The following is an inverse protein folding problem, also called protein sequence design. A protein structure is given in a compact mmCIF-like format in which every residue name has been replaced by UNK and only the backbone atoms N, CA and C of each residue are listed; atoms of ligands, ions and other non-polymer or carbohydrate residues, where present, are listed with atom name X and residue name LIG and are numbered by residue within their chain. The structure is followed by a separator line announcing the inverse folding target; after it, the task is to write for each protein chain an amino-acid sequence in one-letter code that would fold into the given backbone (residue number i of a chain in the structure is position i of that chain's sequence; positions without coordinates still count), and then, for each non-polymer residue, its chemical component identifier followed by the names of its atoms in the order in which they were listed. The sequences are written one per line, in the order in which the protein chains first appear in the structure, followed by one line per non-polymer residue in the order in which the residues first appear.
data_IF_250438933678
#
_entry.id   IF_250438933678
#
_cell.length_a   1.000
_cell.length_b   1.000
_cell.length_c   1.000
_cell.angle_alpha   90.00
_cell.angle_beta   90.00
_cell.angle_gamma   90.00
#
_symmetry.space_group_name_H-M   'P 1'
#
loop_
_entity.id
_entity.type
_entity.pdbx_description
1 polymer ?
#
# COMPACT_ATOMS: atom_id res chain seq x y z
N UNK A 1 -19.16 41.09 18.58
CA UNK A 1 -20.18 40.01 17.61
C UNK A 1 -21.06 39.09 18.86
N UNK A 2 -22.54 39.08 18.30
CA UNK A 2 -23.48 38.44 18.46
C UNK A 2 -23.80 38.22 19.99
N UNK A 3 -24.67 39.05 20.37
CA UNK A 3 -25.19 38.96 22.21
C UNK A 3 -26.37 38.73 21.63
N UNK A 4 -27.08 37.42 20.63
CA UNK A 4 -28.32 37.39 20.27
C UNK A 4 -28.50 35.61 20.29
N UNK A 5 -29.95 35.49 21.42
CA UNK A 5 -30.18 34.45 21.60
C UNK A 5 -30.78 33.90 20.41
N UNK A 6 -30.27 32.17 20.05
CA UNK A 6 -30.71 31.23 18.83
C UNK A 6 -32.02 30.53 19.02
N UNK A 7 -33.03 30.54 18.23
CA UNK A 7 -33.60 29.27 17.99
C UNK A 7 -33.17 28.58 18.01
N UNK A 8 -34.14 27.19 18.64
CA UNK A 8 -33.59 25.94 18.66
C UNK A 8 -33.41 25.38 16.75
N UNK A 9 -34.34 26.19 15.88
CA UNK A 9 -34.11 25.99 14.38
C UNK A 9 -32.59 26.27 13.51
N UNK A 10 -32.24 27.81 14.79
CA UNK A 10 -30.92 28.46 14.09
C UNK A 10 -29.75 27.72 14.61
N UNK A 11 -30.11 27.56 16.18
CA UNK A 11 -29.14 26.48 16.53
C UNK A 11 -28.65 24.77 16.55
N UNK A 12 -29.35 24.35 15.41
CA UNK A 12 -29.58 23.16 14.37
C UNK A 12 -28.93 23.23 13.66
N UNK A 13 -29.06 24.61 12.80
CA UNK A 13 -28.14 25.05 11.14
C UNK A 13 -26.79 25.36 12.05
N UNK A 14 -26.53 26.03 12.70
CA UNK A 14 -25.47 26.66 13.09
C UNK A 14 -24.24 25.42 13.75
N UNK A 15 -24.72 24.76 14.72
CA UNK A 15 -23.83 23.95 15.16
C UNK A 15 -24.18 22.72 14.59
N UNK A 16 -24.57 21.60 13.40
CA UNK A 16 -24.76 20.88 12.94
C UNK A 16 -25.42 19.58 13.61
N UNK A 17 -26.00 20.18 14.66
CA UNK A 17 -27.02 18.99 15.33
C UNK A 17 -28.33 19.33 15.27
N UNK A 18 -28.93 18.14 14.98
CA UNK A 18 -30.33 18.40 14.14
C UNK A 18 -31.22 18.68 15.28
N UNK A 19 -32.67 19.21 15.47
CA UNK A 19 -33.28 19.61 16.16
C UNK A 19 -33.95 18.63 16.91
N UNK A 20 -33.59 17.22 16.71
CA UNK A 20 -34.12 16.25 17.58
C UNK A 20 -33.08 16.16 18.33
N UNK A 21 -32.02 15.87 17.67
CA UNK A 21 -30.82 15.82 19.05
C UNK A 21 -30.51 16.86 19.83
N UNK A 22 -30.66 18.10 19.50
CA UNK A 22 -31.23 19.23 20.72
C UNK A 22 -31.78 18.76 21.51
N UNK A 23 -32.77 18.66 21.35
CA UNK A 23 -34.19 17.68 22.40
C UNK A 23 -33.29 16.65 23.20
N UNK A 24 -32.86 16.38 22.82
CA UNK A 24 -32.62 14.32 23.02
C UNK A 24 -30.90 15.17 24.55
N UNK A 25 -30.33 15.56 23.96
CA UNK A 25 -29.49 16.51 24.55
C UNK A 25 -29.49 17.27 25.90
N UNK A 26 -30.89 18.14 25.90
CA UNK A 26 -31.36 18.50 26.82
C UNK A 26 -32.33 17.59 27.81
N UNK A 27 -32.75 16.82 27.16
CA UNK A 27 -33.45 15.79 28.05
C UNK A 27 -32.35 15.01 28.90
N UNK A 28 -31.51 14.67 27.85
CA UNK A 28 -30.37 14.10 29.05
C UNK A 28 -29.23 15.19 29.95
N UNK A 29 -29.41 16.48 29.92
CA UNK A 29 -28.63 17.19 30.77
C UNK A 29 -27.36 17.67 30.27
N UNK A 30 -27.46 17.00 29.15
CA UNK A 30 -25.51 17.20 28.27
C UNK A 30 -25.56 19.09 27.36
N UNK A 31 -26.87 19.48 26.99
CA UNK A 31 -27.07 20.24 26.29
C UNK A 31 -28.43 21.15 27.50
N UNK A 32 -28.77 22.08 28.06
CA UNK A 32 -29.66 22.42 28.60
C UNK A 32 -29.82 23.95 28.05
N UNK A 33 -30.68 24.15 27.48
CA UNK A 33 -31.22 25.20 26.95
C UNK A 33 -31.49 27.08 28.21
N UNK A 34 -30.89 27.80 27.43
CA UNK A 34 -30.97 29.32 28.54
C UNK A 34 -32.28 29.69 28.98
N UNK A 35 -33.07 29.33 27.64
CA UNK A 35 -34.40 29.15 28.05
C UNK A 35 -35.59 28.67 27.61
N UNK A 36 -36.73 28.45 28.21
CA UNK A 36 -37.91 27.20 27.35
C UNK A 36 -38.85 28.01 27.50
N UNK A 37 -40.03 28.15 26.90
CA UNK A 37 -40.94 28.90 26.64
C UNK A 37 -42.02 28.30 27.74
N UNK A 38 -42.46 28.56 28.61
CA UNK A 38 -43.13 27.89 29.64
C UNK A 38 -44.98 27.04 28.84
N UNK A 39 -45.28 28.26 27.85
CA UNK A 39 -46.37 27.33 27.01
C UNK A 39 -46.43 26.61 25.99
N UNK A 40 -44.97 27.12 25.05
CA UNK A 40 -44.99 26.49 23.81
C UNK A 40 -44.12 25.33 24.12
N UNK A 41 -43.06 25.53 25.19
CA UNK A 41 -42.07 24.38 25.04
C UNK A 41 -40.92 24.72 24.24
N UNK A 42 -40.72 25.55 23.67
CA UNK A 42 -39.84 26.75 22.85
C UNK A 42 -38.74 26.61 23.21
N UNK A 43 -37.40 26.64 22.75
CA UNK A 43 -36.25 26.25 23.14
C UNK A 43 -34.94 27.59 22.24
N UNK A 44 -34.36 27.95 23.40
CA UNK A 44 -33.49 29.26 23.25
C UNK A 44 -32.00 28.75 23.80
N UNK A 45 -31.35 29.08 23.15
CA UNK A 45 -29.89 28.83 23.33
C UNK A 45 -29.09 30.34 23.13
N UNK A 46 -27.94 30.31 24.73
CA UNK A 46 -27.29 31.74 24.39
C UNK A 46 -26.18 31.76 23.43
N UNK A 47 -25.70 32.78 23.49
CA UNK A 47 -24.31 32.86 22.66
C UNK A 47 -23.09 31.69 22.70
N UNK A 48 -23.10 31.80 24.30
CA UNK A 48 -21.74 31.07 24.83
C UNK A 48 -21.88 28.87 24.39
N UNK A 49 -23.50 28.69 24.20
CA UNK A 49 -23.96 27.42 23.86
C UNK A 49 -23.51 26.79 22.46
N UNK A 50 -23.42 28.00 21.74
CA UNK A 50 -22.83 27.41 20.54
C UNK A 50 -21.62 26.66 20.27
N UNK A 51 -20.38 26.90 20.54
CA UNK A 51 -19.09 26.24 20.69
C UNK A 51 -19.10 24.65 21.50
N UNK A 52 -20.06 24.87 22.53
CA UNK A 52 -20.59 23.73 23.62
C UNK A 52 -21.29 22.57 22.01
N UNK A 53 -22.35 23.07 21.65
CA UNK A 53 -23.19 22.29 21.12
C UNK A 53 -22.53 21.60 19.23
N UNK A 54 -21.53 22.82 18.55
CA UNK A 54 -20.14 22.16 18.11
C UNK A 54 -19.64 20.99 18.11
N UNK A 55 -19.29 21.21 19.54
CA UNK A 55 -18.21 20.07 19.98
C UNK A 55 -18.93 18.91 19.82
N UNK A 56 -20.06 18.82 20.64
CA UNK A 56 -21.24 18.04 21.04
C UNK A 56 -21.29 16.93 19.31
N UNK A 57 -21.67 17.99 18.57
CA UNK A 57 -21.43 17.34 17.13
C UNK A 57 -20.25 16.71 16.18
N UNK A 58 -19.38 17.57 16.22
CA UNK A 58 -18.10 16.75 16.52
C UNK A 58 -17.95 15.14 17.19
N UNK A 59 -18.27 15.15 18.63
CA UNK A 59 -18.32 14.09 18.78
C UNK A 59 -19.06 12.81 19.12
N UNK A 60 -20.31 13.30 18.63
CA UNK A 60 -21.18 12.27 18.02
C UNK A 60 -20.73 11.89 16.63
N UNK A 61 -20.60 12.69 15.89
CA UNK A 61 -19.97 11.85 14.31
C UNK A 61 -18.68 11.41 14.42
N UNK A 62 -18.01 11.26 15.60
CA UNK A 62 -16.87 10.57 15.52
C UNK A 62 -16.78 9.49 16.30
N UNK A 63 -18.70 8.73 16.63
CA UNK A 63 -18.87 7.44 17.16
C UNK A 63 -18.50 7.55 18.51
N UNK A 64 -18.49 8.48 19.34
CA UNK A 64 -18.25 8.69 20.68
C UNK A 64 -19.70 8.34 21.43
N UNK A 65 -19.44 7.37 22.60
CA UNK A 65 -20.56 6.78 23.17
C UNK A 65 -21.11 7.84 24.20
N UNK A 66 -22.74 7.93 24.35
CA UNK A 66 -23.15 8.97 24.47
C UNK A 66 -22.43 9.37 26.41
N UNK A 67 -22.30 8.19 27.14
CA UNK A 67 -21.50 8.43 28.25
C UNK A 67 -20.28 9.16 28.27
N UNK A 68 -19.09 8.82 27.54
CA UNK A 68 -18.04 9.90 26.99
C UNK A 68 -18.18 11.56 26.54
N UNK A 69 -19.46 11.52 25.74
CA UNK A 69 -19.82 12.34 25.17
C UNK A 69 -19.97 13.38 26.57
N UNK A 70 -21.16 12.55 28.08
CA UNK A 70 -21.61 13.41 29.10
C UNK A 70 -20.25 13.74 29.43
N UNK A 71 -19.37 13.15 29.89
CA UNK A 71 -18.00 13.47 30.41
C UNK A 71 -17.33 14.86 29.89
N UNK A 72 -16.99 14.55 28.31
CA UNK A 72 -16.58 15.86 27.43
C UNK A 72 -17.54 16.97 27.84
N UNK A 73 -18.86 17.02 27.85
CA UNK A 73 -19.81 17.99 28.00
C UNK A 73 -19.76 18.92 29.29
N UNK A 74 -19.22 17.89 30.21
CA UNK A 74 -18.83 18.71 31.95
C UNK A 74 -17.68 18.98 31.66
N UNK A 75 -16.72 18.74 31.03
CA UNK A 75 -14.95 18.90 31.38
C UNK A 75 -14.92 20.72 30.54
N UNK A 76 -15.57 20.11 29.43
CA UNK A 76 -15.95 21.44 28.62
C UNK A 76 -16.59 22.96 29.36
N UNK A 77 -18.03 22.59 29.83
CA UNK A 77 -18.36 23.58 30.76
C UNK A 77 -17.34 24.01 32.19
N UNK A 78 -16.85 22.97 32.77
CA UNK A 78 -15.75 23.07 34.08
C UNK A 78 -14.33 23.45 33.34
N UNK A 79 -14.37 23.71 32.22
CA UNK A 79 -12.71 24.31 31.86
C UNK A 79 -11.32 23.36 32.34
N UNK A 80 -12.03 21.90 32.03
CA UNK A 80 -11.23 20.99 32.69
C UNK A 80 -10.91 20.07 30.84
N UNK A 81 -9.70 21.03 30.53
CA UNK A 81 -8.97 20.38 29.11
C UNK A 81 -8.17 19.43 29.74
N UNK A 82 -7.85 18.92 30.81
CA UNK A 82 -7.52 17.72 30.50
C UNK A 82 -8.43 16.23 30.75
N UNK A 83 -8.93 16.73 31.45
CA UNK A 83 -10.73 15.29 31.09
C UNK A 83 -10.73 15.20 29.64
N UNK A 84 -10.99 16.56 28.95
CA UNK A 84 -11.74 16.24 27.48
C UNK A 84 -10.57 15.80 26.90
N UNK A 85 -9.00 15.98 26.69
CA UNK A 85 -8.17 15.56 26.53
C UNK A 85 -8.09 13.86 26.08
N UNK A 86 -7.96 13.54 27.65
CA UNK A 86 -7.83 12.17 27.81
C UNK A 86 -8.75 11.32 27.34
N UNK A 87 -10.13 11.75 27.19
CA UNK A 87 -11.36 10.46 26.65
C UNK A 87 -11.27 10.43 25.35
N UNK A 88 -10.42 11.66 24.55
CA UNK A 88 -10.56 12.17 22.98
C UNK A 88 -9.41 10.88 22.91
N UNK A 89 -8.08 10.79 23.38
CA UNK A 89 -7.32 9.50 23.38
C UNK A 89 -7.86 8.64 23.19
N UNK A 90 -8.42 7.82 24.90
CA UNK A 90 -8.89 6.44 24.95
C UNK A 90 -9.66 6.21 23.93
N UNK A 91 -10.79 7.05 23.34
CA UNK A 91 -12.16 6.92 22.11
C UNK A 91 -11.21 6.37 20.74
N UNK A 92 -9.71 7.50 20.54
CA UNK A 92 -9.12 7.17 19.41
C UNK A 92 -8.65 5.65 19.77
N UNK A 93 -8.07 5.38 20.69
CA UNK A 93 -7.67 3.85 20.71
C UNK A 93 -7.83 2.93 20.89
N UNK A 94 -9.65 2.94 20.84
CA UNK A 94 -10.91 2.53 20.64
C UNK A 94 -10.79 2.13 19.44
N UNK A 95 -11.09 2.95 18.85
CA UNK A 95 -11.51 3.49 17.26
C UNK A 95 -10.15 2.48 16.45
N UNK A 96 -8.68 2.61 16.69
CA UNK A 96 -8.13 2.13 16.31
C UNK A 96 -7.87 0.77 16.07
N UNK A 97 -8.56 -0.10 17.58
CA UNK A 97 -8.54 -1.20 18.02
C UNK A 97 -9.48 -1.97 17.60
N UNK A 98 -10.39 -1.21 17.34
CA UNK A 98 -11.65 -1.83 16.23
C UNK A 98 -11.78 -1.97 14.74
N UNK A 99 -10.90 -0.71 14.30
CA UNK A 99 -10.29 -0.78 13.04
C UNK A 99 -9.32 -2.12 12.36
N UNK A 100 -8.72 -1.99 13.72
CA UNK A 100 -7.76 -3.64 13.49
C UNK A 100 -8.27 -5.24 13.91
N UNK A 101 -9.08 -4.98 14.69
CA UNK A 101 -10.05 -6.06 14.46
C UNK A 101 -10.51 -6.04 13.41
N UNK A 102 -11.42 -5.44 12.95
CA UNK A 102 -11.90 -5.36 11.29
C UNK A 102 -11.36 -5.81 10.47
N UNK A 103 -10.56 -4.87 10.37
CA UNK A 103 -9.23 -5.31 9.29
C UNK A 103 -8.79 -7.10 9.52
N UNK A 104 -8.85 -7.61 10.71
CA UNK A 104 -8.35 -9.04 10.67
C UNK A 104 -9.64 -10.47 10.04
N UNK A 105 -10.70 -9.37 10.84
CA UNK A 105 -12.14 -10.04 10.43
C UNK A 105 -11.99 -10.20 8.76
N UNK A 106 -11.53 -9.28 8.38
CA UNK A 106 -12.36 -8.89 6.74
C UNK A 106 -11.13 -9.80 6.22
N UNK A 107 -9.55 -9.92 6.58
CA UNK A 107 -8.83 -10.42 6.20
C UNK A 107 -8.91 -12.03 6.15
N UNK A 108 -9.75 -12.45 7.36
CA UNK A 108 -10.08 -14.12 7.30
C UNK A 108 -11.64 -14.18 6.51
N UNK A 109 -12.54 -13.23 5.84
CA UNK A 109 -13.31 -14.05 5.42
C UNK A 109 -12.61 -13.79 3.77
N UNK A 110 -11.76 -12.91 3.78
CA UNK A 110 -10.90 -12.85 2.67
C UNK A 110 -10.54 -14.39 2.09
N UNK A 111 -9.13 -15.10 3.28
CA UNK A 111 -8.96 -16.15 3.04
C UNK A 111 -10.00 -17.57 2.50
N UNK A 112 -11.74 -17.27 3.46
CA UNK A 112 -12.33 -18.16 3.11
C UNK A 112 -13.12 -18.04 1.82
N UNK A 113 -12.97 -17.15 1.63
CA UNK A 113 -13.54 -17.19 0.11
C UNK A 113 -12.75 -17.19 -0.79
N UNK A 114 -11.29 -16.62 -0.95
CA UNK A 114 -10.11 -17.06 -1.47
C UNK A 114 -10.25 -18.69 -1.86
N UNK A 115 -10.31 -19.54 -0.63
CA UNK A 115 -10.72 -20.83 -0.36
C UNK A 115 -11.61 -22.04 -0.89
N UNK A 116 -12.83 -20.78 -1.12
CA UNK A 116 -13.82 -21.20 -1.56
C UNK A 116 -13.90 -20.53 -2.97
N UNK A 117 -13.79 -20.26 -3.49
CA UNK A 117 -13.21 -19.24 -4.93
C UNK A 117 -12.01 -20.15 -5.71
N UNK A 118 -11.18 -20.80 -5.59
CA UNK A 118 -10.53 -21.57 -6.18
C UNK A 118 -11.66 -22.42 -6.68
N UNK A 119 -11.81 -22.81 -8.20
CA UNK A 119 -12.40 -23.75 -8.63
C UNK A 119 -12.35 -24.96 -8.30
N UNK A 120 -12.96 -25.93 -8.21
CA UNK A 120 -12.90 -27.16 -8.03
C UNK A 120 -12.38 -27.98 -8.98
N UNK A 121 -10.83 -27.89 -9.23
CA UNK A 121 -9.92 -28.55 -10.10
C UNK A 121 -8.22 -28.42 -9.52
N UNK A 122 -8.36 -28.04 -8.44
CA UNK A 122 -6.86 -27.99 -7.57
C UNK A 122 -7.56 -29.60 -6.34
N UNK A 123 -6.57 -30.59 -7.13
CA UNK A 123 -7.09 -31.66 -6.35
C UNK A 123 -6.37 -31.76 -5.26
N UNK A 124 -7.37 -32.42 -4.51
CA UNK A 124 -7.04 -32.62 -2.72
C UNK A 124 -5.31 -33.63 -2.49
N UNK A 125 -4.38 -32.68 -2.01
CA UNK A 125 -3.17 -33.47 -1.38
C UNK A 125 -2.77 -35.23 -1.56
N UNK A 126 -3.31 -35.80 -2.34
CA UNK A 126 -2.80 -37.25 -2.51
C UNK A 126 -2.36 -37.37 -3.64
N UNK A 127 -2.32 -36.74 -4.81
CA UNK A 127 -1.94 -36.51 -6.17
C UNK A 127 -1.66 -35.32 -6.28
N UNK A 128 -0.34 -34.17 -5.93
CA UNK A 128 -0.16 -33.53 -6.52
C UNK A 128 1.23 -33.78 -7.34
N UNK A 129 0.51 -33.45 -8.89
CA UNK A 129 1.07 -33.78 -9.95
C UNK A 129 2.33 -32.57 -10.04
N UNK A 130 3.09 -33.21 -9.94
CA UNK A 130 4.64 -32.34 -9.97
C UNK A 130 4.63 -31.33 -10.87
N UNK A 131 4.92 -30.43 -10.90
CA UNK A 131 5.09 -29.19 -11.93
C UNK A 131 6.75 -28.84 -12.56
N UNK A 132 7.43 -29.29 -13.19
CA UNK A 132 8.58 -29.41 -13.83
C UNK A 132 8.50 -27.88 -15.33
N UNK A 133 9.35 -27.14 -15.00
CA UNK A 133 9.57 -25.74 -15.97
C UNK A 133 11.33 -25.95 -15.95
N UNK A 134 11.94 -25.80 -17.76
CA UNK A 134 12.82 -25.98 -17.81
C UNK A 134 12.78 -24.40 -18.61
N UNK A 135 14.06 -23.64 -17.98
CA UNK A 135 14.03 -22.38 -18.14
C UNK A 135 15.91 -22.17 -18.68
N UNK A 136 16.12 -21.16 -19.43
CA UNK A 136 17.15 -20.84 -19.37
C UNK A 136 18.19 -20.38 -17.95
N UNK A 137 19.18 -20.78 -17.55
CA UNK A 137 19.73 -20.27 -16.12
C UNK A 137 19.84 -18.51 -16.16
N UNK A 138 20.91 -18.37 -17.51
CA UNK A 138 20.78 -16.81 -17.32
C UNK A 138 19.68 -15.81 -17.24
N UNK A 139 18.37 -16.45 -18.09
CA UNK A 139 17.21 -16.09 -18.10
C UNK A 139 16.74 -16.20 -16.64
N UNK A 140 16.65 -16.70 -15.86
CA UNK A 140 16.29 -16.82 -14.57
C UNK A 140 16.80 -15.98 -13.94
N UNK A 141 18.27 -15.99 -13.80
CA UNK A 141 18.97 -15.41 -12.94
C UNK A 141 19.10 -13.72 -13.29
N UNK A 142 19.03 -13.63 -14.26
CA UNK A 142 18.57 -12.11 -14.69
C UNK A 142 17.16 -11.56 -14.57
N UNK A 143 16.42 -12.28 -14.23
CA UNK A 143 14.47 -12.19 -13.89
C UNK A 143 15.08 -11.87 -12.07
N UNK A 144 15.63 -12.90 -11.75
CA UNK A 144 15.27 -13.08 -10.20
C UNK A 144 16.39 -11.59 -9.59
N UNK A 145 17.51 -11.43 -10.65
CA UNK A 145 17.97 -9.99 -10.14
C UNK A 145 17.21 -8.73 -10.62
N UNK A 146 16.36 -8.94 -11.31
CA UNK A 146 15.69 -7.65 -11.63
C UNK A 146 14.36 -7.40 -10.77
N UNK A 147 14.26 -8.49 -9.65
CA UNK A 147 12.79 -8.17 -8.49
C UNK A 147 13.47 -8.59 -7.60
N UNK A 148 14.43 -9.15 -6.81
CA UNK A 148 14.44 -9.65 -5.58
C UNK A 148 15.14 -8.73 -4.64
N UNK A 149 15.27 -7.54 -5.23
CA UNK A 149 15.45 -6.10 -3.97
C UNK A 149 14.06 -5.39 -3.68
N UNK A 150 12.94 -5.84 -4.33
CA UNK A 150 11.74 -5.29 -3.73
C UNK A 150 11.18 -6.03 -2.99
N UNK A 151 11.56 -7.13 -2.30
CA UNK A 151 10.91 -8.02 -1.50
C UNK A 151 10.76 -7.24 -0.01
N UNK A 152 9.83 -7.62 0.39
CA UNK A 152 9.43 -7.07 1.91
C UNK A 152 10.85 -7.30 3.00
N UNK A 153 10.90 -6.84 4.09
CA UNK A 153 11.56 -7.28 5.27
C UNK A 153 10.44 -7.08 6.71
N UNK A 154 9.40 -6.76 6.28
CA UNK A 154 8.39 -6.19 7.23
C UNK A 154 8.17 -7.38 7.76
N UNK A 155 8.59 -7.99 9.52
CA UNK A 155 8.08 -9.30 9.73
C UNK A 155 6.23 -9.35 10.10
N UNK A 156 5.30 -8.27 9.93
CA UNK A 156 4.59 -8.41 9.62
C UNK A 156 3.79 -8.41 8.76
N UNK A 157 4.45 -8.59 7.57
CA UNK A 157 3.67 -8.79 6.41
C UNK A 157 4.60 -10.24 5.53
N UNK A 158 4.51 -11.65 6.23
CA UNK A 158 5.61 -12.41 6.02
C UNK A 158 5.40 -13.24 4.74
N UNK A 159 4.38 -12.93 3.94
CA UNK A 159 3.84 -13.31 2.71
C UNK A 159 5.00 -12.30 1.67
N UNK A 160 5.10 -10.89 1.83
CA UNK A 160 5.99 -9.90 0.86
C UNK A 160 7.10 -10.60 1.31
N UNK A 161 8.18 -11.04 2.40
CA UNK A 161 9.35 -11.69 2.64
C UNK A 161 9.87 -12.74 1.43
N UNK A 162 9.00 -12.89 0.40
CA UNK A 162 9.16 -13.46 -0.64
C UNK A 162 9.19 -13.08 -1.78
N UNK A 163 8.97 -13.96 -3.16
CA UNK A 163 9.29 -13.46 -4.48
C UNK A 163 8.48 -14.56 -5.09
N UNK A 164 6.93 -13.72 -6.00
CA UNK A 164 5.93 -14.75 -6.64
C UNK A 164 6.38 -15.31 -7.55
N UNK A 165 6.67 -16.64 -7.91
CA UNK A 165 6.83 -17.61 -8.83
C UNK A 165 5.36 -17.64 -9.69
N UNK A 166 5.15 -17.18 -11.07
CA UNK A 166 3.96 -17.80 -11.47
C UNK A 166 3.57 -17.55 -12.75
N UNK A 167 3.70 -18.82 -13.16
CA UNK A 167 3.83 -19.56 -14.20
C UNK A 167 2.54 -19.95 -15.06
N UNK A 168 2.18 -19.39 -16.29
CA UNK A 168 0.72 -19.54 -16.91
C UNK A 168 1.63 -20.44 -18.45
N UNK A 169 0.41 -21.86 -18.39
CA UNK A 169 1.21 -22.58 -19.58
C UNK A 169 0.46 -21.62 -20.87
N UNK A 170 -0.17 -20.84 -20.77
CA UNK A 170 -0.50 -20.41 -22.21
C UNK A 170 0.38 -18.98 -22.46
N UNK A 171 1.27 -18.62 -21.38
CA UNK A 171 2.27 -17.61 -21.53
C UNK A 171 3.48 -17.36 -21.80
N UNK A 172 3.91 -19.48 -21.75
CA UNK A 172 5.35 -19.72 -21.81
C UNK A 172 5.91 -18.88 -21.15
N UNK A 173 6.28 -18.20 -20.28
CA UNK A 173 7.11 -17.35 -19.09
C UNK A 173 6.99 -17.47 -17.90
N UNK A 174 8.00 -17.65 -17.03
CA UNK A 174 7.60 -18.09 -15.87
C UNK A 174 7.93 -16.17 -15.24
N UNK A 175 6.89 -15.66 -14.91
CA UNK A 175 6.65 -14.62 -13.98
C UNK A 175 7.32 -13.94 -12.83
N UNK A 176 7.98 -13.71 -12.60
CA UNK A 176 8.75 -13.00 -10.98
C UNK A 176 8.34 -11.99 -10.52
N UNK A 177 7.65 -12.00 -9.26
CA UNK A 177 7.11 -10.93 -8.59
C UNK A 177 7.63 -10.41 -7.55
N UNK A 178 7.68 -9.65 -7.33
CA UNK A 178 8.27 -8.63 -5.41
C UNK A 178 7.85 -7.60 -5.53
N UNK A 179 7.29 -7.59 -3.99
CA UNK A 179 6.66 -6.23 -3.64
C UNK A 179 6.92 -6.26 -2.07
N UNK A 180 6.97 -4.89 -1.57
CA UNK A 180 7.12 -4.39 -0.16
C UNK A 180 5.96 -3.48 0.31
N UNK A 181 4.53 -3.30 -0.65
CA UNK A 181 3.46 -2.36 -0.62
C UNK A 181 4.16 -0.97 -1.39
N UNK A 182 5.23 -0.49 -1.23
CA UNK A 182 5.61 0.62 -1.43
C UNK A 182 6.47 0.83 -3.22
N UNK A 183 7.08 -0.19 -3.21
CA UNK A 183 7.34 -0.82 -4.76
C UNK A 183 6.68 -2.56 -5.08
N UNK A 184 6.94 -2.48 -6.40
CA UNK A 184 6.83 -3.41 -7.19
C UNK A 184 7.65 -3.80 -8.15
N UNK A 185 7.95 -4.98 -8.12
CA UNK A 185 9.27 -5.35 -9.70
C UNK A 185 8.80 -6.67 -10.21
N UNK A 186 8.64 -6.57 -11.58
CA UNK A 186 7.95 -7.65 -12.34
C UNK A 186 9.22 -7.80 -13.19
N UNK A 187 9.38 -9.19 -13.33
CA UNK A 187 10.55 -9.77 -14.81
C UNK A 187 9.80 -11.03 -14.91
N UNK A 188 10.31 -11.20 -16.31
CA UNK A 188 9.37 -12.52 -16.77
C UNK A 188 11.20 -13.34 -17.61
N UNK A 189 10.95 -14.90 -17.41
CA UNK A 189 11.86 -15.76 -18.12
C UNK A 189 10.68 -16.47 -18.92
N UNK A 190 11.49 -16.39 -20.00
CA UNK A 190 10.94 -17.73 -20.95
C UNK A 190 11.08 -18.92 -20.41
N UNK A 191 10.04 -20.48 -20.82
CA UNK A 191 9.77 -21.40 -20.44
C UNK A 191 10.45 -22.35 -21.87
N UNK A 192 11.00 -22.82 -21.90
CA UNK A 192 11.69 -23.75 -22.99
C UNK A 192 10.77 -24.73 -22.68
N UNK A 193 10.60 -25.95 -21.65
CA UNK A 193 9.75 -26.89 -21.63
C UNK A 193 8.89 -26.83 -20.86
N UNK A 194 7.91 -27.18 -20.14
CA UNK A 194 6.94 -27.83 -19.20
C UNK A 194 6.31 -28.85 -19.15
N UNK A 195 6.21 -29.73 -17.70
CA UNK A 195 5.71 -30.97 -17.80
C UNK A 195 4.49 -31.16 -16.23
N UNK A 196 3.84 -32.04 -16.76
CA UNK A 196 2.97 -32.16 -15.34
C UNK A 196 1.72 -31.06 -15.66
N UNK A 197 1.34 -30.08 -16.11
CA UNK A 197 0.53 -28.92 -16.45
C UNK A 197 -0.06 -29.33 -17.58
N UNK A 198 -1.58 -29.20 -17.16
CA UNK A 198 -2.45 -29.32 -18.39
C UNK A 198 -2.22 -27.92 -19.49
N UNK A 199 -2.96 -27.74 -20.72
CA UNK A 199 -2.45 -26.30 -21.17
C UNK A 199 -3.27 -24.85 -20.97
N UNK A 200 -4.00 -25.10 -19.97
CA UNK A 200 -5.21 -24.23 -19.28
C UNK A 200 -4.83 -23.80 -17.99
N UNK A 201 -3.21 -24.64 -17.60
CA UNK A 201 -3.24 -24.67 -16.13
C UNK A 201 -1.87 -23.67 -15.85
N UNK A 202 -2.11 -22.75 -14.42
CA UNK A 202 -1.33 -22.05 -13.71
C UNK A 202 -1.01 -22.44 -12.53
N UNK A 203 0.59 -22.29 -12.50
CA UNK A 203 0.94 -22.90 -11.17
C UNK A 203 1.39 -21.30 -10.42
N UNK A 204 1.31 -21.07 -9.18
CA UNK A 204 1.97 -20.27 -8.09
C UNK A 204 2.72 -20.57 -7.14
N UNK A 205 3.44 -19.56 -7.20
CA UNK A 205 4.33 -20.28 -5.59
C UNK A 205 4.94 -18.88 -5.18
N UNK A 206 5.28 -18.60 -3.79
CA UNK A 206 5.93 -17.65 -3.32
C UNK A 206 7.13 -18.28 -2.62
N UNK A 207 8.16 -17.73 -3.02
CA UNK A 207 9.78 -18.31 -2.78
C UNK A 207 9.71 -17.46 -1.93
N UNK A 208 10.36 -17.90 -0.49
CA UNK A 208 10.95 -17.26 0.14
C UNK A 208 12.30 -16.25 0.05
N UNK A 209 12.16 -15.07 0.29
CA UNK A 209 13.64 -14.41 -0.32
C UNK A 209 15.28 -15.22 -0.02
N UNK A 210 15.33 -15.65 1.08
CA UNK A 210 16.80 -16.68 1.21
C UNK A 210 16.75 -17.66 0.42
N UNK A 211 15.79 -18.39 -0.09
CA UNK A 211 15.45 -19.27 -0.95
C UNK A 211 15.98 -18.56 -2.13
N UNK A 212 15.52 -18.11 -2.51
CA UNK A 212 15.44 -16.92 -3.91
C UNK A 212 17.36 -16.75 -4.11
N UNK A 213 17.40 -15.82 -3.13
CA UNK A 213 18.80 -15.94 -2.98
C UNK A 213 19.60 -17.04 -3.20
N UNK A 214 19.73 -18.17 -2.55
CA UNK A 214 20.19 -19.39 -2.37
C UNK A 214 20.24 -19.85 -4.19
N UNK A 215 19.32 -19.66 -4.75
CA UNK A 215 18.64 -20.23 -6.03
C UNK A 215 19.23 -19.35 -7.17
N UNK A 216 19.01 -18.22 -7.02
CA UNK A 216 20.15 -17.55 -7.56
C UNK A 216 21.86 -17.37 -7.46
N UNK A 217 22.05 -18.12 -6.33
CA UNK A 217 23.82 -18.35 -6.78
C UNK A 217 24.25 -19.57 -7.78
N UNK A 218 23.01 -20.41 -7.62
CA UNK A 218 23.14 -21.42 -8.51
C UNK A 218 23.30 -20.90 -9.73
N UNK A 219 22.81 -19.93 -10.45
CA UNK A 219 22.36 -20.32 -11.71
C UNK A 219 23.66 -19.10 -12.09
N UNK A 220 24.25 -19.60 -13.18
CA UNK A 220 25.42 -19.04 -14.07
C UNK A 220 24.67 -18.65 -15.19
N UNK A 221 25.48 -18.46 -16.09
CA UNK A 221 25.75 -17.79 -17.25
C UNK A 221 25.28 -18.73 -18.66
N UNK A 222 25.55 -20.02 -17.97
CA UNK A 222 25.20 -20.96 -19.68
C UNK A 222 24.27 -22.16 -18.67
N UNK A 223 23.22 -23.02 -19.72
CA UNK A 223 22.77 -23.96 -19.13
C UNK A 223 21.65 -23.54 -18.70
N UNK A 224 20.54 -24.75 -18.81
CA UNK A 224 19.56 -24.65 -18.41
C UNK A 224 19.11 -24.92 -17.07
N UNK A 225 17.63 -24.67 -16.22
CA UNK A 225 17.65 -24.64 -15.39
C UNK A 225 16.33 -25.38 -15.20
N UNK A 226 16.14 -26.31 -13.90
CA UNK A 226 14.86 -26.98 -13.98
C UNK A 226 14.22 -26.63 -12.33
N UNK A 227 12.95 -25.99 -12.93
CA UNK A 227 12.12 -25.57 -11.23
C UNK A 227 11.59 -26.62 -11.18
N UNK A 228 11.42 -26.98 -10.11
CA UNK A 228 10.23 -28.29 -9.61
C UNK A 228 9.39 -27.80 -8.84
N UNK A 229 7.88 -27.50 -8.76
CA UNK A 229 7.12 -27.03 -7.54
C UNK A 229 5.99 -28.44 -7.54
N UNK A 230 5.99 -28.73 -6.36
CA UNK A 230 5.02 -29.39 -5.96
C UNK A 230 4.16 -28.81 -4.43
N UNK A 231 3.38 -28.99 -4.67
CA UNK A 231 2.21 -28.34 -3.57
C UNK A 231 2.78 -27.23 -2.57
N UNK A 232 3.13 -27.18 -1.82
CA UNK A 232 4.02 -26.42 -1.42
C UNK A 232 5.40 -26.47 -1.06
N UNK A 233 6.32 -27.21 -1.90
CA UNK A 233 7.40 -26.98 -2.04
C UNK A 233 7.79 -26.61 -3.19
N UNK A 234 8.54 -26.10 -3.71
CA UNK A 234 10.08 -25.59 -4.49
C UNK A 234 11.15 -26.07 -4.54
N UNK A 235 11.47 -26.33 -5.80
CA UNK A 235 13.24 -26.77 -5.49
C UNK A 235 13.51 -26.29 -7.48
N UNK A 236 14.98 -25.91 -7.19
CA UNK A 236 15.43 -25.45 -8.68
C UNK A 236 17.31 -26.20 -8.63
N UNK A 237 17.21 -26.79 -9.54
CA UNK A 237 18.20 -27.52 -10.16
C UNK A 237 19.02 -27.07 -11.33
N UNK A 238 19.98 -26.90 -11.14
CA UNK A 238 20.92 -26.21 -11.89
C UNK A 238 22.88 -26.91 -12.15
N UNK A 239 22.36 -28.04 -13.38
CA UNK A 239 23.95 -29.00 -13.52
C UNK A 239 23.45 -29.76 -11.85
N UNK A 240 24.66 -30.06 -11.25
CA UNK A 240 24.86 -30.98 -10.61
C UNK A 240 24.11 -30.62 -8.97
N UNK A 241 23.86 -28.94 -9.02
CA UNK A 241 23.55 -27.60 -7.77
C UNK A 241 22.08 -27.75 -7.62
N UNK A 242 21.43 -27.79 -6.30
CA UNK A 242 20.42 -27.75 -6.07
C UNK A 242 20.08 -26.81 -5.14
N UNK A 243 19.02 -26.15 -5.23
CA UNK A 243 18.12 -25.69 -3.45
C UNK A 243 17.00 -25.32 -3.72
N UNK A 244 16.23 -26.18 -2.85
CA UNK A 244 14.86 -26.08 -2.19
C UNK A 244 14.21 -25.94 -0.59
N UNK A 245 13.48 -25.81 -0.86
CA UNK A 245 12.66 -25.67 0.07
C UNK A 245 11.03 -25.26 -0.06
N UNK A 246 10.24 -25.07 1.73
CA UNK A 246 9.10 -24.77 1.66
C UNK A 246 8.75 -23.40 0.99
N UNK A 247 7.76 -22.98 0.38
CA UNK A 247 7.19 -21.73 -0.44
C UNK A 247 6.51 -21.25 1.04
N UNK A 248 6.26 -19.89 1.18
CA UNK A 248 5.63 -18.86 1.85
C UNK A 248 3.41 -19.58 1.74
N UNK A 249 2.54 -19.16 2.67
CA UNK A 249 1.62 -19.49 2.53
C UNK A 249 1.26 -18.41 1.19
N UNK A 250 -0.18 -18.36 1.34
CA UNK A 250 -0.93 -17.78 0.14
C UNK A 250 -0.97 -16.86 0.73
N UNK A 251 -1.51 -15.78 -0.42
CA UNK A 251 -2.48 -14.04 0.22
C UNK A 251 -1.21 -13.62 -0.31
N UNK A 252 -0.17 -13.23 -1.35
CA UNK A 252 0.56 -12.42 -2.21
C UNK A 252 -0.50 -12.00 -3.00
N UNK A 253 -0.03 -10.39 -2.95
CA UNK A 253 -1.53 -9.57 -3.75
C UNK A 253 -1.13 -9.87 -5.84
N UNK A 254 -2.36 -9.58 -6.06
CA UNK A 254 -2.67 -9.96 -7.33
C UNK A 254 -2.38 -8.51 -8.26
N UNK A 255 -1.14 -8.93 -8.42
CA UNK A 255 -0.11 -7.72 -8.97
C UNK A 255 -0.33 -7.12 -10.74
N UNK A 256 -1.56 -7.78 -11.17
CA UNK A 256 -1.42 -7.75 -12.51
C UNK A 256 -3.08 -6.30 -12.75
N UNK A 257 -3.78 -6.23 -11.58
CA UNK A 257 -3.94 -4.91 -11.84
C UNK A 257 -3.43 -3.78 -11.85
N UNK A 258 -2.24 -3.84 -11.16
CA UNK A 258 -1.32 -2.94 -11.21
C UNK A 258 -0.33 -2.53 -12.71
N UNK A 259 -0.42 -3.62 -13.73
CA UNK A 259 -0.27 -3.88 -15.02
C UNK A 259 -0.96 -2.78 -15.66
N UNK A 260 -1.75 -2.37 -15.20
CA UNK A 260 -3.32 -1.52 -16.15
C UNK A 260 -3.59 0.07 -15.78
N UNK A 261 -1.79 0.67 -15.49
CA UNK A 261 -1.89 1.57 -15.22
C UNK A 261 -1.89 2.74 -16.41
N UNK A 262 -2.65 3.66 -16.77
CA UNK A 262 -2.90 4.76 -17.79
C UNK A 262 -1.71 5.58 -18.20
N UNK A 263 -1.44 5.18 -19.19
CA UNK A 263 -0.16 6.11 -20.06
C UNK A 263 0.25 6.89 -19.72
N UNK A 264 1.83 7.31 -18.89
CA UNK A 264 2.24 8.61 -18.55
C UNK A 264 3.35 9.41 -19.51
N UNK A 265 3.52 10.19 -19.12
CA UNK A 265 4.84 10.86 -19.67
C UNK A 265 6.00 10.23 -19.61
N UNK A 266 6.37 10.13 -20.56
CA UNK A 266 7.81 9.02 -20.46
C UNK A 266 9.08 9.69 -21.42
N UNK A 267 10.04 9.68 -19.96
CA UNK A 267 11.04 10.08 -20.67
C UNK A 267 12.60 9.03 -20.64
N UNK A 268 13.23 9.01 -21.48
CA UNK A 268 14.22 8.31 -21.42
C UNK A 268 15.56 8.74 -21.00
N UNK A 269 16.11 7.94 -20.04
CA UNK A 269 17.71 8.23 -19.12
C UNK A 269 18.40 7.73 -19.64
N UNK A 270 19.72 7.80 -19.37
CA UNK A 270 20.99 7.84 -19.68
C UNK A 270 21.16 7.09 -17.86
N UNK A 271 21.51 6.03 -17.53
CA UNK A 271 21.12 5.07 -16.23
C UNK A 271 22.42 5.70 -15.32
N UNK A 272 24.08 5.65 -15.90
CA UNK A 272 24.81 6.48 -15.38
C UNK A 272 24.79 7.63 -14.75
N UNK A 273 24.52 8.59 -15.80
CA UNK A 273 23.97 10.16 -15.70
C UNK A 273 23.20 9.70 -14.41
N UNK A 274 21.76 9.31 -14.53
CA UNK A 274 20.62 9.60 -14.10
C UNK A 274 20.72 9.38 -12.60
N UNK A 275 21.77 8.29 -12.16
CA UNK A 275 21.61 8.16 -11.32
C UNK A 275 23.01 9.07 -10.19
N UNK A 276 23.97 9.23 -10.91
CA UNK A 276 24.53 10.48 -10.42
C UNK A 276 24.10 11.89 -10.03
N UNK A 277 23.48 12.10 -10.99
CA UNK A 277 22.23 13.01 -10.70
C UNK A 277 21.34 13.09 -9.27
N UNK A 278 20.41 11.89 -9.30
CA UNK A 278 20.20 11.73 -7.98
C UNK A 278 20.42 11.57 -6.87
N UNK A 279 22.18 11.20 -6.87
CA UNK A 279 23.10 11.11 -5.73
C UNK A 279 23.46 12.24 -5.44
N UNK A 280 23.84 13.33 -6.14
CA UNK A 280 24.19 14.32 -5.64
C UNK A 280 23.14 15.52 -5.77
N UNK A 281 21.96 15.19 -6.55
CA UNK A 281 20.90 16.32 -6.51
C UNK A 281 19.79 16.49 -4.90
N UNK A 282 19.35 17.51 -4.25
CA UNK A 282 18.50 17.34 -3.36
C UNK A 282 17.25 16.42 -3.01
N UNK A 283 17.31 16.07 -1.83
CA UNK A 283 16.45 15.71 -0.97
C UNK A 283 15.56 16.37 -0.11
N UNK A 284 14.48 15.59 0.27
CA UNK A 284 13.48 16.05 1.45
C UNK A 284 13.16 14.85 2.38
N UNK A 285 13.35 14.60 3.47
CA UNK A 285 13.94 14.01 4.66
C UNK A 285 12.36 13.73 5.30
N UNK A 286 12.03 12.34 5.45
CA UNK A 286 10.65 11.79 5.78
C UNK A 286 11.17 10.62 6.81
N UNK A 287 9.91 10.38 7.53
CA UNK A 287 9.60 8.99 8.41
C UNK A 287 8.76 8.47 8.14
N UNK A 288 8.75 6.97 7.83
CA UNK A 288 7.96 6.34 7.86
C UNK A 288 6.69 6.12 8.68
N UNK A 289 5.87 6.20 8.43
CA UNK A 289 4.64 5.86 9.63
C UNK A 289 4.39 5.15 10.62
N UNK A 290 4.93 3.55 9.90
CA UNK A 290 4.69 2.23 10.03
C UNK A 290 6.10 2.13 11.33
N UNK A 291 6.77 2.38 10.93
CA UNK A 291 8.20 2.08 12.19
C UNK A 291 9.26 2.88 12.60
N UNK A 292 8.83 4.61 12.01
CA UNK A 292 9.54 5.72 12.51
C UNK A 292 10.90 6.09 11.53
N UNK A 293 11.07 4.80 10.17
CA UNK A 293 12.25 4.65 9.42
C UNK A 293 12.61 6.24 8.89
N UNK A 294 13.93 6.84 9.06
CA UNK A 294 14.01 8.13 8.42
C UNK A 294 14.66 7.60 6.65
N UNK A 295 14.11 8.29 5.62
CA UNK A 295 14.37 8.00 4.24
C UNK A 295 14.53 9.46 3.48
N UNK A 296 15.22 9.28 2.33
CA UNK A 296 15.19 10.44 1.59
C UNK A 296 13.79 10.30 0.01
N UNK A 297 13.31 11.50 -0.04
CA UNK A 297 12.79 11.45 -1.06
C UNK A 297 12.93 12.67 -2.20
N UNK A 298 13.43 12.24 -3.30
CA UNK A 298 13.88 12.94 -4.44
C UNK A 298 12.04 13.64 -4.92
N UNK A 299 12.62 15.03 -5.48
CA UNK A 299 11.62 15.03 -6.25
C UNK A 299 11.91 15.25 -7.94
N UNK A 300 11.24 14.57 -9.11
CA UNK A 300 11.27 14.61 -10.24
C UNK A 300 10.29 15.11 -11.20
N UNK A 301 10.78 15.81 -11.79
CA UNK A 301 10.30 16.37 -13.12
C UNK A 301 10.24 15.74 -13.97
N UNK A 302 9.04 15.37 -14.57
CA UNK A 302 9.22 14.37 -16.21
C UNK A 302 8.05 15.44 -16.98
N UNK A 303 8.60 15.81 -18.23
CA UNK A 303 8.58 16.69 -19.54
C UNK A 303 7.70 15.95 -20.32
N UNK A 304 6.76 16.63 -20.98
CA UNK A 304 6.19 16.03 -22.31
C UNK A 304 7.46 16.26 -23.48
N UNK A 305 8.60 16.60 -23.26
CA UNK A 305 9.46 16.73 -24.59
C UNK A 305 10.07 15.45 -24.23
N UNK A 306 10.23 14.62 -23.21
CA UNK A 306 10.87 13.38 -22.81
C UNK A 306 11.92 13.38 -21.96
N UNK A 307 12.36 14.92 -21.90
CA UNK A 307 13.33 14.73 -20.47
C UNK A 307 12.45 14.58 -18.93
N UNK A 308 13.82 13.88 -18.08
CA UNK A 308 13.28 13.75 -16.87
C UNK A 308 14.83 14.25 -16.01
N UNK A 309 14.47 15.37 -14.85
CA UNK A 309 15.59 15.75 -14.33
C UNK A 309 14.81 15.48 -12.63
N UNK A 310 15.82 15.72 -11.59
CA UNK A 310 15.75 15.76 -10.12
C UNK A 310 15.21 17.48 -9.85
N UNK A 311 14.80 17.84 -9.24
CA UNK A 311 13.97 19.01 -9.26
C UNK A 311 15.14 19.78 -8.00
N UNK A 312 15.11 21.20 -8.45
CA UNK A 312 15.95 21.59 -7.31
C UNK A 312 15.31 22.29 -6.23
N UNK A 313 16.11 22.62 -4.89
CA UNK A 313 15.70 22.99 -3.79
C UNK A 313 14.79 24.55 -4.25
N UNK A 314 13.41 24.62 -3.71
CA UNK A 314 12.96 26.23 -3.94
C UNK A 314 12.56 26.14 -5.48
N UNK A 315 12.38 25.14 -5.86
CA UNK A 315 11.07 25.18 -7.21
C UNK A 315 9.79 24.66 -7.11
N UNK A 316 9.32 25.93 -6.62
CA UNK A 316 7.70 25.68 -6.58
C UNK A 316 6.41 25.28 -7.34
N UNK A 317 5.73 24.05 -7.72
CA UNK A 317 4.88 23.96 -8.57
C UNK A 317 4.53 22.23 -8.15
N UNK A 318 3.10 22.25 -8.62
CA UNK A 318 2.24 20.87 -7.90
C UNK A 318 2.61 19.70 -8.33
N UNK A 319 3.51 20.08 -9.44
CA UNK A 319 3.13 18.80 -10.34
C UNK A 319 4.83 18.07 -10.54
N UNK A 320 5.50 18.03 -9.67
CA UNK A 320 6.45 16.98 -9.03
C UNK A 320 6.33 15.91 -8.85
N UNK A 321 6.80 14.70 -9.36
CA UNK A 321 6.57 13.67 -8.06
C UNK A 321 7.67 13.15 -7.36
N UNK A 322 7.43 13.17 -5.98
CA UNK A 322 8.14 12.42 -4.84
C UNK A 322 7.90 11.27 -4.61
N UNK A 323 9.51 10.55 -5.06
CA UNK A 323 9.49 9.37 -4.90
C UNK A 323 10.81 8.81 -3.88
N UNK A 324 10.50 7.59 -2.90
CA UNK A 324 11.60 7.55 -2.40
C UNK A 324 13.02 6.93 -3.08
N UNK A 325 14.10 8.05 -2.73
CA UNK A 325 15.61 7.83 -3.76
C UNK A 325 16.04 6.54 -3.47
N UNK A 326 16.34 6.22 -2.40
CA UNK A 326 16.72 4.75 -2.42
C UNK A 326 16.34 3.95 -3.41
N UNK A 327 14.67 3.27 -2.93
CA UNK A 327 13.49 2.51 -4.17
C UNK A 327 14.22 3.21 -5.68
N UNK A 328 14.24 4.38 -5.99
CA UNK A 328 14.47 4.55 -7.15
C UNK A 328 16.12 4.54 -8.23
N UNK A 329 17.09 4.56 -6.64
CA UNK A 329 18.44 4.13 -7.38
C UNK A 329 18.14 1.89 -7.29
N UNK A 330 17.73 1.46 -6.51
CA UNK A 330 17.16 0.38 -6.73
C UNK A 330 16.97 -0.16 -8.27
N UNK A 331 15.83 0.21 -8.64
CA UNK A 331 15.36 0.14 -9.52
C UNK A 331 15.98 0.58 -10.93
N UNK A 332 16.66 1.12 -10.97
CA UNK A 332 17.45 2.06 -11.83
C UNK A 332 18.68 0.83 -12.04
N UNK A 333 19.22 0.07 -10.85
CA UNK A 333 20.32 -0.72 -11.25
C UNK A 333 20.07 -2.03 -11.22
N UNK A 334 19.21 -2.54 -11.15
CA UNK A 334 18.02 -3.81 -11.92
C UNK A 334 17.43 -3.49 -12.62
N UNK A 335 17.27 -2.57 -13.34
CA UNK A 335 17.23 -2.43 -14.76
C UNK A 335 18.02 -2.95 -15.95
N UNK A 336 19.35 -2.93 -15.21
CA UNK A 336 20.94 -3.51 -16.04
C UNK A 336 20.31 -3.28 -17.59
N UNK A 337 20.77 -1.76 -17.77
CA UNK A 337 20.42 -1.17 -18.97
C UNK A 337 21.09 0.37 -18.87
N UNK A 338 22.25 0.51 -20.16
CA UNK A 338 22.82 2.27 -20.07
C UNK A 338 21.50 3.16 -19.91
N UNK A 339 20.36 2.80 -20.65
CA UNK A 339 19.25 3.34 -20.50
C UNK A 339 17.43 2.77 -20.41
N UNK A 340 17.23 3.62 -19.90
CA UNK A 340 15.66 2.90 -19.03
C UNK A 340 15.13 4.18 -19.48
N UNK A 341 13.57 4.02 -19.46
CA UNK A 341 12.39 4.83 -19.99
C UNK A 341 11.52 4.89 -18.29
N UNK A 342 11.61 6.33 -18.14
CA UNK A 342 10.88 6.23 -16.70
C UNK A 342 9.75 7.20 -16.98
N UNK A 343 8.30 6.36 -16.82
CA UNK A 343 7.42 6.65 -16.77
C UNK A 343 6.25 7.13 -15.80
N UNK A 344 5.81 8.28 -16.26
CA UNK A 344 4.83 9.72 -14.99
C UNK A 344 3.99 9.62 -15.65
N UNK A 345 3.39 9.53 -14.27
CA UNK A 345 1.46 10.15 -14.36
C UNK A 345 1.22 11.56 -13.79
N UNK A 346 0.46 11.43 -12.89
CA UNK A 346 0.14 12.58 -12.07
C UNK A 346 0.55 12.57 -10.83
N UNK A 347 1.06 13.35 -9.95
CA UNK A 347 1.81 13.52 -8.75
C UNK A 347 1.34 12.41 -7.94
N UNK A 348 0.13 11.75 -8.03
CA UNK A 348 -0.15 10.91 -7.12
C UNK A 348 -0.40 9.36 -7.51
N UNK A 349 0.19 9.15 -8.88
CA UNK A 349 0.29 8.26 -9.57
C UNK A 349 1.43 7.24 -9.51
N UNK A 350 1.76 6.16 -9.58
CA UNK A 350 2.90 5.50 -9.21
C UNK A 350 4.20 5.91 -10.46
N UNK A 351 5.51 6.08 -9.97
CA UNK A 351 6.22 5.92 -11.56
C UNK A 351 6.85 4.81 -11.56
N UNK A 352 6.38 4.54 -12.79
CA UNK A 352 7.55 3.30 -13.44
C UNK A 352 8.97 3.43 -14.43
N UNK A 353 9.29 2.66 -13.54
CA UNK A 353 10.87 2.35 -14.60
C UNK A 353 10.87 1.36 -15.22
N UNK A 354 10.72 1.06 -17.00
CA UNK A 354 11.10 0.06 -17.85
C UNK A 354 12.15 -0.08 -18.40
N UNK A 355 12.51 -1.03 -19.31
CA UNK A 355 13.43 -1.31 -20.34
C UNK A 355 12.78 -0.65 -21.36
N UNK A 356 14.42 -0.50 -22.67
CA UNK A 356 13.83 0.02 -23.89
C UNK A 356 13.78 -1.11 -24.28
N UNK A 357 13.95 -2.75 -24.19
CA UNK A 357 13.99 -3.98 -25.00
C UNK A 357 12.78 -4.52 -24.58
N UNK A 358 12.57 -4.15 -23.19
CA UNK A 358 11.26 -5.04 -23.00
C UNK A 358 10.28 -4.16 -21.86
N UNK A 359 9.06 -4.62 -22.25
CA UNK A 359 7.83 -3.92 -21.10
C UNK A 359 7.56 -4.31 -20.18
N UNK A 360 8.02 -5.93 -20.75
CA UNK A 360 7.00 -7.38 -19.08
C UNK A 360 8.67 -7.12 -18.01
N UNK A 361 9.36 -6.25 -18.24
CA UNK A 361 10.13 -5.94 -17.02
C UNK A 361 10.48 -4.64 -16.51
N UNK A 362 9.50 -4.44 -15.41
CA UNK A 362 9.34 -3.20 -14.90
C UNK A 362 9.75 -3.09 -13.61
N UNK A 363 9.94 -1.79 -12.85
CA UNK A 363 9.71 -1.47 -11.64
C UNK A 363 8.48 -0.45 -11.36
N UNK A 364 7.77 -0.36 -10.81
CA UNK A 364 7.06 0.25 -10.38
C UNK A 364 7.16 1.02 -8.44
N UNK A 365 7.39 2.55 -8.21
CA UNK A 365 6.94 3.21 -6.74
C UNK A 365 6.35 3.80 -6.65
N UNK A 366 5.65 3.78 -5.66
CA UNK A 366 4.33 4.46 -5.22
C UNK A 366 4.93 6.01 -5.14
N UNK A 367 3.92 6.49 -5.03
CA UNK A 367 4.53 8.12 -4.57
C UNK A 367 3.86 8.75 -3.21
N UNK A 368 5.36 9.34 -2.91
CA UNK A 368 5.38 10.02 -1.96
C UNK A 368 4.95 11.55 -1.90
N UNK A 369 4.16 11.96 -0.60
CA UNK A 369 3.25 13.18 -0.76
C UNK A 369 4.45 14.10 0.10
N UNK A 370 4.81 15.35 -1.13
CA UNK A 370 5.97 15.55 -0.61
C UNK A 370 5.17 17.11 0.04
N UNK A 371 5.14 17.65 1.53
CA UNK A 371 4.42 18.75 1.73
C UNK A 371 5.53 19.64 1.55
N UNK A 372 4.99 20.88 1.44
CA UNK A 372 5.99 22.23 1.00
C UNK A 372 6.41 23.07 2.05
#
# INVERSE_FOLDING_TARGET
MGNEMRSIGEMARDSGLGVSALRFYDGAGVLVPDRVDPVSGYRWYGPGQLDEARLLAHLRRAGMPLADIRLAAAGWAGSDRALVLKLLAEHLLRLERGLGEARREFSMVRALLDAREIPMSSTTAADATAVRLTLSGAGLAAALDAVRFAASTDPELPVLGGVLFDFDAEGGALRVVATDRYRLAVSAAAVTASEGLEAASRVQAVVPSPLVDAMRALLGAEGPAELLVEGDRVALEAGERQAGGRCLGPGFPDYRRLVRLPAGRRAVVDVAAFREELRSGPVRGQVREQDGAAYEVSVLEVTDGGAATVRGDGAAGEDGIGVNRAFLLDALAAGDRDRLVLEAGAPNAPLTVRRTDDEDTYSLLMPVRVED
#
